data_IF_448641532069
#
_entry.id   IF_448641532069
#
_cell.length_a   1.000
_cell.length_b   1.000
_cell.length_c   1.000
_cell.angle_alpha   90.00
_cell.angle_beta   90.00
_cell.angle_gamma   90.00
#
_symmetry.space_group_name_H-M   'P 1'
#
loop_
_entity.id
_entity.type
_entity.pdbx_description
1 polymer ?
#
# COMPACT_ATOMS: atom_id res chain seq x y z
N UNK A 1 22.86 14.71 -8.00
CA UNK A 1 21.97 14.95 -7.21
C UNK A 1 20.75 14.13 -7.14
N UNK A 2 20.18 13.08 -6.68
CA UNK A 2 19.13 12.42 -7.32
C UNK A 2 17.80 12.92 -6.72
N UNK A 3 17.22 13.61 -7.61
CA UNK A 3 15.91 14.07 -7.61
C UNK A 3 14.62 12.83 -6.77
N UNK A 4 14.18 13.60 -5.49
CA UNK A 4 12.87 12.07 -5.42
C UNK A 4 11.98 13.06 -5.07
N UNK A 5 11.09 13.05 -5.81
CA UNK A 5 9.43 13.94 -6.12
C UNK A 5 8.64 12.46 -5.57
N UNK A 6 8.01 13.41 -4.44
CA UNK A 6 7.21 12.66 -3.56
C UNK A 6 5.61 12.80 -4.47
N UNK A 7 4.66 11.84 -4.69
CA UNK A 7 3.95 12.04 -5.25
C UNK A 7 2.70 11.56 -3.68
N UNK A 8 1.77 13.07 -3.98
CA UNK A 8 0.63 13.52 -2.74
C UNK A 8 -0.51 12.23 -3.02
N UNK A 9 -0.82 12.13 -3.88
CA UNK A 9 -1.92 11.32 -4.21
C UNK A 9 -1.87 9.94 -5.39
N UNK A 10 -1.79 9.23 -5.08
CA UNK A 10 -1.64 7.77 -6.18
C UNK A 10 -3.08 6.94 -6.47
N UNK A 11 -3.91 7.83 -7.83
CA UNK A 11 -4.86 7.43 -7.98
C UNK A 11 -4.44 5.95 -8.55
N UNK A 12 -4.76 4.54 -7.93
CA UNK A 12 -4.80 3.43 -8.27
C UNK A 12 -6.36 2.92 -9.18
N UNK A 13 -6.73 2.73 -10.11
CA UNK A 13 -7.40 2.23 -11.33
C UNK A 13 -7.22 0.68 -11.10
N UNK A 14 -7.52 0.02 -10.61
CA UNK A 14 -7.73 -1.14 -10.51
C UNK A 14 -8.74 -1.59 -11.70
N UNK A 15 -8.62 -1.61 -12.88
CA UNK A 15 -9.83 -2.07 -14.11
C UNK A 15 -9.97 -3.31 -14.08
N UNK A 16 -11.32 -3.50 -13.99
CA UNK A 16 -12.38 -4.64 -14.09
C UNK A 16 -12.11 -5.85 -14.87
N UNK A 17 -11.57 -6.38 -15.01
CA UNK A 17 -11.18 -7.77 -15.35
C UNK A 17 -12.05 -9.04 -15.37
N UNK A 18 -12.78 -9.00 -16.73
CA UNK A 18 -13.67 -10.22 -16.34
C UNK A 18 -13.09 -11.67 -16.54
N UNK A 19 -13.52 -12.54 -15.54
CA UNK A 19 -12.99 -14.04 -15.55
C UNK A 19 -14.23 -15.01 -15.71
N UNK A 20 -13.60 -15.77 -17.28
CA UNK A 20 -14.56 -16.89 -17.52
C UNK A 20 -14.97 -17.95 -16.78
N UNK A 21 -13.94 -17.99 -15.75
CA UNK A 21 -14.59 -19.19 -14.92
C UNK A 21 -14.57 -18.55 -13.67
N UNK A 22 -14.90 -19.37 -12.26
CA UNK A 22 -15.01 -18.79 -10.77
C UNK A 22 -13.53 -18.44 -10.61
N UNK A 23 -13.81 -17.24 -9.55
CA UNK A 23 -12.29 -16.76 -9.55
C UNK A 23 -12.33 -16.70 -7.89
N UNK A 24 -10.60 -17.97 -8.07
CA UNK A 24 -10.60 -17.90 -5.78
C UNK A 24 -9.51 -16.49 -5.59
N UNK A 25 -10.44 -16.20 -4.63
CA UNK A 25 -9.74 -14.39 -4.12
C UNK A 25 -8.78 -15.14 -2.93
N UNK A 26 -7.48 -15.18 -3.27
CA UNK A 26 -6.37 -14.97 -2.21
C UNK A 26 -6.48 -13.28 -1.47
N UNK A 27 -7.16 -13.51 -0.10
CA UNK A 27 -7.14 -11.81 0.49
C UNK A 27 -5.67 -11.92 1.94
N UNK A 28 -5.05 -10.75 1.23
CA UNK A 28 -4.38 -10.63 3.19
C UNK A 28 -4.31 -9.28 3.35
N UNK A 29 -3.91 -8.87 4.27
CA UNK A 29 -3.66 -7.66 5.20
C UNK A 29 -2.12 -7.79 5.86
N UNK A 30 -1.44 -6.44 5.27
CA UNK A 30 -0.32 -6.11 5.61
C UNK A 30 -0.45 -4.72 6.23
N UNK A 31 0.59 -4.48 7.12
CA UNK A 31 1.09 -3.12 7.75
C UNK A 31 1.77 -2.61 7.18
N UNK A 32 1.27 -1.64 6.91
CA UNK A 32 1.99 -0.07 5.95
C UNK A 32 2.82 0.69 7.02
N UNK A 33 3.92 1.09 6.90
CA UNK A 33 4.60 2.36 7.76
C UNK A 33 4.69 3.07 6.74
N UNK A 34 4.01 4.64 6.96
CA UNK A 34 4.50 6.07 6.25
C UNK A 34 5.45 6.44 7.41
N UNK A 35 6.56 6.73 6.18
CA UNK A 35 7.59 7.83 6.92
C UNK A 35 7.32 8.75 5.89
N UNK A 36 7.55 9.93 6.98
CA UNK A 36 7.40 11.33 5.88
C UNK A 36 8.58 12.13 5.82
N UNK A 37 8.92 12.87 5.30
CA UNK A 37 9.86 13.80 4.77
C UNK A 37 11.10 13.91 5.62
N UNK A 38 12.45 13.84 5.93
CA UNK A 38 12.90 13.94 7.31
C UNK A 38 13.05 13.15 8.23
N UNK A 39 12.07 12.01 8.84
CA UNK A 39 12.26 11.09 9.65
C UNK A 39 12.74 10.06 9.31
N UNK A 40 13.61 10.16 7.97
CA UNK A 40 15.32 8.59 8.01
C UNK A 40 15.99 9.76 8.96
N UNK A 41 16.21 10.78 8.60
CA UNK A 41 17.44 11.86 9.05
C UNK A 41 16.70 12.17 10.99
N UNK A 42 15.97 12.07 11.40
CA UNK A 42 15.25 12.18 12.65
C UNK A 42 15.41 11.01 13.25
N UNK A 43 15.29 9.76 12.90
CA UNK A 43 15.24 8.98 13.12
C UNK A 43 16.98 8.37 13.40
N UNK A 44 17.62 9.04 13.06
CA UNK A 44 19.10 9.13 13.40
C UNK A 44 19.92 9.86 14.24
N UNK A 45 18.44 11.11 14.11
CA UNK A 45 19.59 12.59 14.89
C UNK A 45 18.74 13.19 16.02
N UNK A 46 17.28 13.01 15.55
CA UNK A 46 15.93 13.75 16.37
C UNK A 46 15.29 12.92 17.55
N UNK A 47 14.04 13.67 17.78
CA UNK A 47 13.29 12.94 18.61
C UNK A 47 12.24 12.41 17.80
N UNK A 48 11.69 11.25 18.58
CA UNK A 48 10.79 10.39 17.75
C UNK A 48 9.11 10.87 17.42
N UNK A 49 8.92 10.96 16.87
CA UNK A 49 7.00 11.19 16.33
C UNK A 49 6.19 10.00 16.26
N UNK A 50 4.83 10.26 16.30
CA UNK A 50 3.84 9.24 16.11
C UNK A 50 4.06 8.82 14.88
N UNK A 51 4.41 7.80 14.76
CA UNK A 51 4.35 6.35 13.28
C UNK A 51 2.81 6.38 12.78
N UNK A 52 2.56 6.97 11.70
CA UNK A 52 1.45 6.67 11.20
C UNK A 52 1.54 5.33 10.55
N UNK A 53 0.45 4.55 11.00
CA UNK A 53 0.35 2.85 10.21
C UNK A 53 -0.55 3.08 9.14
N UNK A 54 -0.96 2.36 8.53
CA UNK A 54 -2.65 1.83 7.72
C UNK A 54 -2.12 0.54 7.03
N UNK A 55 -3.37 -0.11 7.36
CA UNK A 55 -3.59 -1.17 6.65
C UNK A 55 -3.84 -1.32 5.21
N UNK A 56 -3.13 -2.43 4.28
CA UNK A 56 -3.25 -2.37 3.09
C UNK A 56 -3.90 -3.99 3.14
N UNK A 57 -5.16 -3.72 1.80
CA UNK A 57 -6.01 -4.77 1.86
C UNK A 57 -5.53 -5.19 -0.03
N UNK A 58 -4.86 -6.48 0.30
CA UNK A 58 -4.94 -6.88 -1.58
C UNK A 58 -5.71 -7.81 -1.37
N UNK A 59 -6.10 -8.34 -2.72
CA UNK A 59 -7.14 -9.66 -3.05
C UNK A 59 -6.46 -9.73 -4.37
N UNK A 60 -5.88 -11.57 -4.70
CA UNK A 60 -5.19 -11.28 -5.36
C UNK A 60 -5.96 -13.26 -6.19
N UNK A 61 -5.86 -13.12 -7.14
CA UNK A 61 -6.15 -14.59 -7.94
C UNK A 61 -5.35 -15.59 -8.05
N UNK A 62 -6.12 -16.90 -7.31
CA UNK A 62 -4.51 -17.85 -6.99
C UNK A 62 -4.11 -18.53 -8.48
N UNK A 63 -5.15 -18.30 -9.12
CA UNK A 63 -4.52 -19.49 -11.09
C UNK A 63 -3.98 -18.30 -11.31
N UNK A 64 -4.13 -16.83 -11.07
CA UNK A 64 -3.13 -15.63 -12.29
C UNK A 64 -2.40 -14.99 -11.54
N UNK A 65 -2.25 -14.80 -10.44
CA UNK A 65 -1.94 -14.17 -9.45
C UNK A 65 -1.81 -12.88 -10.07
N UNK A 66 -2.91 -12.44 -10.56
CA UNK A 66 -3.46 -11.04 -11.07
C UNK A 66 -3.90 -10.17 -9.59
N UNK A 67 -3.74 -9.20 -9.60
CA UNK A 67 -4.46 -8.15 -8.59
C UNK A 67 -5.37 -7.71 -8.47
N UNK A 68 -6.88 -8.56 -8.22
CA UNK A 68 -8.21 -8.11 -8.62
C UNK A 68 -8.94 -7.06 -7.49
N UNK A 69 -7.89 -6.47 -6.29
CA UNK A 69 -8.69 -5.56 -5.43
C UNK A 69 -7.50 -5.48 -4.57
N UNK A 70 -7.42 -3.77 -4.23
CA UNK A 70 -6.51 -3.29 -3.30
C UNK A 70 -7.53 -2.21 -2.29
N UNK A 71 -7.40 -2.13 -1.24
CA UNK A 71 -7.86 -1.02 -0.60
C UNK A 71 -6.70 -0.95 0.96
N UNK A 72 -6.39 0.79 1.10
CA UNK A 72 -6.05 1.10 2.18
C UNK A 72 -6.35 1.52 3.12
N UNK A 73 -6.93 1.42 4.09
CA UNK A 73 -7.64 2.13 5.41
C UNK A 73 -6.98 2.35 6.37
N UNK A 74 -7.39 3.39 7.34
CA UNK A 74 -6.38 3.89 8.31
C UNK A 74 -7.08 2.73 9.45
N UNK A 75 -6.03 2.52 10.42
CA UNK A 75 -5.97 2.12 11.62
C UNK A 75 -6.08 3.06 12.72
N UNK A 76 -7.72 2.80 12.64
CA UNK A 76 -8.22 3.85 14.32
C UNK A 76 -7.20 3.57 15.51
#
# INVERSE_FOLDING_TARGET
STLCRRQKYLDIAINYQKSSDGLHLLVDSTGLKFLGEGEWKRKKHGAEYRRQWRKLHIGIDAKTLQIRAVQLTLIM
#
